data_IF_346880754610
#
_entry.id   IF_346880754610
#
_cell.length_a   1.000
_cell.length_b   1.000
_cell.length_c   1.000
_cell.angle_alpha   90.00
_cell.angle_beta   90.00
_cell.angle_gamma   90.00
#
_symmetry.space_group_name_H-M   'P 1'
#
loop_
_entity.id
_entity.type
_entity.pdbx_description
1 polymer ?
#
# COMPACT_ATOMS: atom_id res chain seq x y z
N UNK A 1 -11.19 8.29 1.43
CA UNK A 1 -10.26 8.36 0.37
C UNK A 1 -8.83 9.08 1.16
N UNK A 2 -8.92 9.56 2.01
CA UNK A 2 -7.98 10.51 2.70
C UNK A 2 -6.50 9.48 3.47
N UNK A 3 -7.23 8.08 3.90
CA UNK A 3 -6.51 6.65 4.52
C UNK A 3 -6.12 6.04 3.38
N UNK A 4 -6.49 5.79 2.38
CA UNK A 4 -6.56 5.52 0.83
C UNK A 4 -5.41 6.15 0.32
N UNK A 5 -4.93 7.44 0.52
CA UNK A 5 -3.82 8.51 -0.25
C UNK A 5 -2.64 8.31 1.04
N UNK A 6 -3.11 8.94 2.11
CA UNK A 6 -2.14 8.28 3.32
C UNK A 6 -1.47 6.58 3.13
N UNK A 7 -2.07 6.03 3.23
CA UNK A 7 -1.58 4.70 3.17
C UNK A 7 -1.08 3.98 1.91
N UNK A 8 -1.46 4.53 0.77
CA UNK A 8 -0.34 4.77 -0.73
C UNK A 8 0.47 5.32 -0.37
N UNK A 9 1.06 7.10 -0.11
CA UNK A 9 2.09 7.49 0.26
C UNK A 9 2.95 6.70 0.90
N UNK A 10 2.30 6.29 2.18
CA UNK A 10 3.39 5.79 3.33
C UNK A 10 3.47 4.37 2.77
N UNK A 11 3.22 3.72 2.11
CA UNK A 11 3.41 1.84 1.40
C UNK A 11 4.80 2.45 0.43
N UNK A 12 4.61 3.53 -0.32
CA UNK A 12 5.89 3.39 -1.52
C UNK A 12 6.53 4.18 -0.80
N UNK A 13 6.80 5.17 0.13
CA UNK A 13 7.57 5.43 0.47
C UNK A 13 8.63 4.35 1.63
N UNK A 14 8.33 3.42 1.68
CA UNK A 14 8.51 2.48 3.02
C UNK A 14 9.21 1.28 1.92
N UNK A 15 8.22 0.97 0.64
CA UNK A 15 8.37 -0.04 0.00
C UNK A 15 9.35 0.34 -1.10
N UNK A 16 9.52 1.09 -1.49
CA UNK A 16 10.81 1.93 -2.45
C UNK A 16 12.40 1.30 -1.65
N UNK A 17 12.30 1.71 -0.73
CA UNK A 17 13.28 1.56 0.02
C UNK A 17 13.87 0.05 0.24
N UNK A 18 12.38 -0.46 0.97
CA UNK A 18 12.41 -1.98 0.57
C UNK A 18 12.86 -2.25 -0.44
N UNK A 19 12.60 -2.02 -1.51
CA UNK A 19 12.48 -2.84 -2.71
C UNK A 19 14.06 -2.42 -3.20
N UNK A 20 14.67 -1.92 -2.80
CA UNK A 20 16.23 -1.63 -3.10
C UNK A 20 16.60 -2.88 -2.33
N UNK A 21 16.36 -2.79 -0.90
CA UNK A 21 17.21 -3.71 -0.04
C UNK A 21 17.12 -4.89 -0.73
N UNK A 22 16.24 -5.85 -1.11
CA UNK A 22 15.46 -6.94 -0.98
C UNK A 22 15.80 -7.17 -2.72
N UNK A 23 15.90 -6.70 -3.72
CA UNK A 23 16.49 -6.57 -4.49
C UNK A 23 17.64 -6.31 -5.56
N UNK A 24 18.76 -5.21 -4.94
CA UNK A 24 19.92 -4.58 -5.48
C UNK A 24 21.01 -4.87 -4.21
N UNK A 25 20.73 -5.23 -3.23
CA UNK A 25 21.92 -6.13 -2.26
C UNK A 25 21.71 -7.49 -1.93
N UNK A 26 22.99 -7.58 -1.81
CA UNK A 26 23.02 -9.33 -1.51
C UNK A 26 23.17 -9.29 0.24
N UNK A 27 22.65 -10.15 0.74
CA UNK A 27 22.93 -10.90 1.97
C UNK A 27 22.35 -11.83 2.43
N UNK A 28 22.67 -12.76 3.47
CA UNK A 28 22.28 -14.46 3.84
C UNK A 28 20.76 -14.02 4.34
N UNK A 29 20.35 -15.12 3.80
CA UNK A 29 18.56 -14.92 3.94
C UNK A 29 17.64 -13.83 3.18
N UNK A 30 18.25 -13.27 2.29
CA UNK A 30 17.11 -12.29 1.73
C UNK A 30 15.90 -13.15 0.81
N UNK A 31 15.91 -14.19 0.63
CA UNK A 31 14.96 -15.13 -0.34
C UNK A 31 13.63 -15.32 1.15
N UNK A 32 14.29 -15.43 2.37
CA UNK A 32 13.45 -15.70 3.25
C UNK A 32 12.83 -14.31 3.67
N UNK A 33 13.62 -13.09 3.95
CA UNK A 33 12.87 -11.73 3.74
C UNK A 33 11.63 -11.49 2.66
N UNK A 34 12.13 -11.96 1.72
CA UNK A 34 11.09 -12.02 0.79
C UNK A 34 10.16 -12.63 0.68
N UNK A 35 9.86 -13.76 1.32
CA UNK A 35 8.93 -14.39 1.58
C UNK A 35 8.24 -14.03 2.94
N UNK A 36 8.83 -14.07 3.68
CA UNK A 36 8.09 -13.05 4.89
C UNK A 36 7.24 -11.68 4.13
N UNK A 37 7.48 -10.92 3.62
CA UNK A 37 7.16 -9.96 3.12
C UNK A 37 6.03 -9.81 2.29
N UNK A 38 6.16 -10.98 1.81
CA UNK A 38 4.80 -11.19 0.97
C UNK A 38 3.48 -11.98 1.61
N UNK A 39 3.87 -12.41 3.11
CA UNK A 39 2.86 -12.99 4.18
C UNK A 39 1.76 -12.44 4.13
N UNK A 40 1.57 -10.83 4.60
CA UNK A 40 0.69 -9.94 5.27
C UNK A 40 -0.51 -9.86 3.80
N UNK A 41 -0.14 -9.79 2.58
CA UNK A 41 -0.89 -9.76 1.11
C UNK A 41 -1.91 -10.96 1.21
N UNK A 42 -1.17 -11.76 1.54
CA UNK A 42 -2.35 -13.42 1.87
C UNK A 42 -2.97 -13.55 2.83
N UNK A 43 -2.68 -12.77 4.11
CA UNK A 43 -3.55 -12.94 5.23
C UNK A 43 -5.09 -11.94 4.56
N UNK A 44 -6.52 -13.17 5.28
CA UNK A 44 -7.65 -12.38 4.95
C UNK A 44 -7.46 -11.15 5.91
N UNK A 45 -7.85 -9.89 5.31
CA UNK A 45 -8.21 -8.54 5.66
C UNK A 45 -8.40 -8.41 7.30
N UNK A 46 -9.75 -9.05 7.48
CA UNK A 46 -9.88 -9.34 8.83
C UNK A 46 -9.16 -9.50 9.51
N UNK A 47 -8.64 -10.66 9.56
CA UNK A 47 -7.86 -11.39 10.25
C UNK A 47 -6.69 -9.84 10.89
N UNK A 48 -6.00 -9.67 9.77
CA UNK A 48 -5.16 -8.46 9.95
C UNK A 48 -5.53 -7.18 11.10
N UNK A 49 -6.54 -7.02 10.95
CA UNK A 49 -7.71 -5.50 11.33
C UNK A 49 -7.72 -6.63 12.66
N UNK A 50 -7.74 -7.51 13.11
CA UNK A 50 -7.90 -8.25 14.88
C UNK A 50 -6.60 -7.96 15.24
N UNK A 51 -5.18 -8.42 14.49
CA UNK A 51 -4.14 -8.64 14.82
C UNK A 51 -3.78 -7.08 15.62
N UNK A 52 -4.33 -5.78 14.63
CA UNK A 52 -3.51 -4.93 14.74
C UNK A 52 -4.42 -3.82 16.03
N UNK A 53 -5.76 -4.78 16.49
CA UNK A 53 -6.42 -4.05 17.46
C UNK A 53 -6.53 -4.94 18.60
N UNK A 54 -5.76 -5.94 18.19
CA UNK A 54 -5.15 -7.01 19.76
C UNK A 54 -3.80 -6.42 20.53
N UNK A 55 -3.06 -5.25 19.50
CA UNK A 55 -2.16 -5.25 19.76
C UNK A 55 -2.35 -3.34 20.78
N UNK A 56 -3.12 -2.95 20.29
CA UNK A 56 -3.48 -1.13 20.60
C UNK A 56 -4.77 -1.28 22.22
N UNK A 57 -5.78 -2.14 22.49
CA UNK A 57 -6.43 -2.58 22.89
C UNK A 57 -5.74 -2.31 24.66
N UNK A 58 -6.68 -1.71 25.43
CA UNK A 58 -6.19 -1.79 26.99
C UNK A 58 -5.15 -2.76 27.49
N UNK A 59 -5.56 -3.73 27.19
CA UNK A 59 -5.22 -5.29 27.41
C UNK A 59 -3.69 -5.79 26.43
N UNK A 60 -3.40 -4.82 25.24
CA UNK A 60 -2.56 -4.87 24.58
C UNK A 60 -1.28 -4.92 24.91
N UNK A 61 -0.12 -5.20 24.04
CA UNK A 61 1.11 -4.44 24.32
C UNK A 61 1.48 -3.24 24.38
N UNK A 62 0.25 -2.34 22.94
CA UNK A 62 0.73 -0.98 22.64
C UNK A 62 -0.17 -0.24 23.46
N UNK A 63 -1.47 -0.93 24.55
CA UNK A 63 -2.36 -0.05 25.04
C UNK A 63 -2.45 1.12 25.47
N UNK A 64 -1.30 1.08 26.10
CA UNK A 64 -0.73 2.62 26.82
C UNK A 64 -0.84 4.06 26.13
N UNK A 65 -0.92 3.52 24.37
CA UNK A 65 -0.56 4.34 23.43
C UNK A 65 -1.75 5.49 22.34
N UNK A 66 -3.13 5.49 23.31
CA UNK A 66 -3.95 5.30 22.89
C UNK A 66 -4.13 5.49 21.11
N UNK A 67 -3.97 4.30 20.81
CA UNK A 67 -3.53 4.28 19.37
C UNK A 67 -4.86 3.34 19.04
N UNK A 68 -6.24 3.01 19.70
CA UNK A 68 -7.47 2.42 19.45
C UNK A 68 -8.34 3.31 18.50
N UNK A 69 -9.10 2.87 17.46
CA UNK A 69 -9.82 4.08 16.49
C UNK A 69 -8.46 4.54 16.13
N UNK A 70 -7.70 4.82 15.90
CA UNK A 70 -6.79 6.03 15.22
C UNK A 70 -6.69 6.01 13.95
N UNK A 71 -6.46 7.10 12.94
CA UNK A 71 -5.94 7.50 11.74
C UNK A 71 -4.49 7.17 11.41
N UNK A 72 -3.83 6.90 12.09
CA UNK A 72 -2.17 6.40 12.59
C UNK A 72 -2.50 4.56 12.14
N UNK A 73 -3.29 3.77 12.64
CA UNK A 73 -3.08 2.60 12.97
C UNK A 73 -3.93 2.26 12.06
N UNK A 74 -4.70 2.54 11.41
CA UNK A 74 -5.66 1.99 10.11
C UNK A 74 -4.43 2.56 9.02
N UNK A 75 -3.49 3.75 8.80
CA UNK A 75 -3.14 3.51 7.75
C UNK A 75 -1.70 2.81 8.15
N UNK A 76 -1.27 2.19 9.11
CA UNK A 76 -0.04 1.34 9.81
C UNK A 76 -0.30 0.05 8.81
N UNK A 77 -1.95 -1.18 9.32
CA UNK A 77 -2.09 -1.36 8.60
C UNK A 77 -2.43 -1.37 7.60
N UNK A 78 -3.25 -0.30 6.46
CA UNK A 78 -3.07 -0.88 5.14
C UNK A 78 -1.61 -0.89 4.78
N UNK A 79 -0.65 0.02 5.09
CA UNK A 79 0.63 -0.29 4.65
C UNK A 79 1.48 -1.53 4.79
N UNK A 80 1.01 -2.32 5.98
CA UNK A 80 1.50 -3.70 6.21
C UNK A 80 1.01 -4.40 5.30
N UNK A 81 -0.59 -4.20 5.09
CA UNK A 81 -0.81 -5.49 3.85
C UNK A 81 -0.30 -5.22 2.73
N UNK A 82 -0.22 -3.41 1.95
CA UNK A 82 0.36 -3.48 0.67
C UNK A 82 1.31 -3.29 0.67
N UNK A 83 2.52 -3.39 1.70
CA UNK A 83 3.53 -2.83 1.55
C UNK A 83 4.82 -4.23 0.13
N UNK A 84 4.17 -5.19 0.44
CA UNK A 84 4.56 -6.26 -0.65
C UNK A 84 4.17 -6.26 -2.22
N UNK A 85 3.13 -5.51 -2.33
CA UNK A 85 2.69 -4.75 -4.14
C UNK A 85 4.23 -4.21 -4.84
N UNK A 86 4.27 -3.07 -4.00
CA UNK A 86 5.38 -2.21 -3.77
C UNK A 86 6.80 -2.76 -3.80
N UNK A 87 6.80 -3.41 -3.06
CA UNK A 87 8.53 -4.13 -2.84
C UNK A 87 8.42 -4.69 -3.93
N UNK A 88 7.48 -5.55 -4.48
CA UNK A 88 7.65 -6.74 -5.75
C UNK A 88 7.64 -6.36 -7.25
N UNK A 89 6.48 -5.00 -7.00
CA UNK A 89 6.41 -4.13 -8.53
C UNK A 89 7.76 -3.86 -8.84
N UNK A 90 8.15 -2.74 -7.86
CA UNK A 90 9.46 -1.79 -7.81
C UNK A 90 10.51 -3.19 -8.20
N UNK A 91 10.39 -4.01 -7.21
CA UNK A 91 11.74 -4.70 -7.46
C UNK A 91 12.21 -5.58 -8.56
N UNK A 92 10.93 -6.15 -9.44
CA UNK A 92 11.00 -6.76 -10.27
C UNK A 92 11.93 -5.74 -11.68
N UNK A 93 11.11 -4.90 -11.30
CA UNK A 93 11.69 -3.96 -12.49
C UNK A 93 13.24 -3.39 -11.95
N UNK A 94 13.60 -3.26 -10.53
CA UNK A 94 15.11 -2.33 -10.57
C UNK A 94 15.91 -3.71 -10.86
N UNK A 95 15.59 -5.11 -10.76
CA UNK A 95 16.30 -6.29 -10.96
C UNK A 95 16.68 -6.22 -12.48
N UNK A 96 16.12 -6.10 -13.24
CA UNK A 96 15.71 -5.85 -14.52
C UNK A 96 16.67 -4.67 -15.21
N UNK A 97 16.82 -3.52 -14.70
CA UNK A 97 17.44 -2.37 -15.07
C UNK A 97 18.55 -2.70 -15.13
N UNK A 98 19.56 -2.31 -16.28
CA UNK A 98 20.64 -2.75 -17.06
C UNK A 98 21.55 -1.38 -16.05
N UNK A 99 22.62 -1.96 -15.37
CA UNK A 99 23.59 -1.45 -14.55
C UNK A 99 24.56 -0.15 -15.26
N UNK A 100 24.68 -0.72 -16.74
CA UNK A 100 25.49 -0.13 -17.70
C UNK A 100 25.24 1.82 -17.48
N UNK A 101 23.71 1.82 -17.33
CA UNK A 101 23.32 3.53 -17.77
C UNK A 101 23.90 4.36 -16.29
N UNK A 102 23.56 3.61 -15.13
CA UNK A 102 24.17 4.00 -13.74
C UNK A 102 25.76 4.07 -13.78
N UNK A 103 26.24 3.24 -14.42
CA UNK A 103 27.95 3.30 -14.83
C UNK A 103 28.06 4.42 -15.32
N UNK A 104 27.45 4.53 -16.58
CA UNK A 104 27.98 5.34 -17.54
C UNK A 104 27.84 7.07 -17.04
N UNK A 105 26.76 7.32 -16.11
CA UNK A 105 26.41 8.38 -15.55
C UNK A 105 27.88 8.79 -14.47
N UNK A 106 27.99 8.02 -13.81
CA UNK A 106 29.16 7.77 -12.85
C UNK A 106 30.91 8.10 -13.53
N UNK A 107 30.60 7.57 -14.65
CA UNK A 107 31.95 7.74 -15.21
C UNK A 107 32.10 9.45 -15.88
N UNK A 108 31.09 9.69 -15.97
CA UNK A 108 30.27 11.22 -16.35
C UNK A 108 30.67 12.40 -14.98
N UNK A 109 31.22 11.75 -14.04
CA UNK A 109 31.30 12.41 -12.50
C UNK A 109 30.38 12.62 -12.10
N UNK A 110 29.25 12.03 -12.16
CA UNK A 110 27.92 11.92 -11.16
C UNK A 110 28.17 11.42 -9.83
N UNK A 111 27.61 12.22 -9.15
CA UNK A 111 28.18 10.90 -7.73
C UNK A 111 26.31 10.27 -7.50
N UNK A 112 27.12 9.27 -6.77
CA UNK A 112 25.75 8.39 -6.60
C UNK A 112 24.30 8.60 -6.36
N UNK A 113 24.11 9.65 -5.40
CA UNK A 113 23.04 10.21 -5.06
C UNK A 113 22.26 10.83 -6.19
N UNK A 114 23.58 11.60 -7.53
CA UNK A 114 22.29 12.12 -8.76
C UNK A 114 22.24 11.38 -9.52
N UNK A 115 23.07 9.90 -9.24
CA UNK A 115 22.79 8.84 -10.78
C UNK A 115 21.38 8.26 -10.22
N UNK A 116 21.33 8.16 -8.71
CA UNK A 116 19.82 7.29 -8.22
C UNK A 116 19.03 8.62 -8.31
N UNK A 117 18.32 9.91 -7.93
CA UNK A 117 17.54 10.51 -8.71
C UNK A 117 17.05 11.26 -9.94
N UNK A 118 18.40 10.95 -10.85
CA UNK A 118 18.21 11.94 -11.93
C UNK A 118 18.40 10.61 -12.93
N UNK A 119 18.93 9.08 -12.84
CA UNK A 119 18.71 8.21 -13.88
C UNK A 119 17.73 6.98 -12.97
N UNK A 120 18.21 6.35 -11.85
CA UNK A 120 17.71 5.20 -11.09
C UNK A 120 15.91 5.53 -10.85
N UNK A 121 15.69 6.53 -10.55
CA UNK A 121 13.91 6.84 -9.80
C UNK A 121 13.47 7.05 -11.11
N UNK A 122 13.85 8.35 -12.22
CA UNK A 122 13.12 7.90 -13.30
C UNK A 122 12.72 6.71 -13.97
N UNK A 123 13.76 5.85 -14.15
CA UNK A 123 13.86 4.57 -14.74
C UNK A 123 12.75 3.95 -14.26
N UNK A 124 12.72 3.91 -12.86
CA UNK A 124 11.74 3.58 -12.30
C UNK A 124 10.08 3.92 -11.84
N UNK A 125 9.86 5.11 -12.06
CA UNK A 125 8.78 5.99 -12.61
C UNK A 125 7.57 5.19 -12.63
N UNK A 126 7.56 4.07 -13.70
CA UNK A 126 6.43 3.70 -13.96
C UNK A 126 6.30 2.30 -13.38
N UNK A 127 6.92 1.60 -13.05
CA UNK A 127 6.59 0.50 -11.93
C UNK A 127 6.21 1.52 -10.20
N UNK A 128 6.70 2.69 -10.07
CA UNK A 128 6.27 3.16 -8.80
C UNK A 128 4.63 3.95 -9.03
N UNK A 129 4.84 3.85 -9.99
CA UNK A 129 3.33 4.73 -10.39
C UNK A 129 2.14 3.74 -10.58
N UNK A 130 2.23 2.50 -10.92
CA UNK A 130 1.79 1.39 -11.56
C UNK A 130 1.35 1.00 -9.56
N UNK A 131 2.72 0.81 -8.97
CA UNK A 131 2.25 0.11 -7.76
C UNK A 131 1.92 0.82 -6.83
N UNK A 132 1.86 2.22 -6.70
CA UNK A 132 0.88 3.39 -6.38
C UNK A 132 -0.63 3.09 -6.65
N UNK A 133 -0.77 3.07 -7.90
CA UNK A 133 -2.54 2.96 -8.20
C UNK A 133 -2.75 1.59 -7.33
N UNK A 134 -2.50 0.46 -8.15
CA UNK A 134 -2.59 -0.52 -7.52
C UNK A 134 -2.90 -0.73 -5.83
N UNK A 135 -1.54 0.41 -5.14
CA UNK A 135 -2.25 0.52 -4.01
C UNK A 135 -3.36 0.91 -3.44
N UNK A 136 -3.73 2.08 -3.97
CA UNK A 136 -4.30 3.19 -3.68
C UNK A 136 -5.78 2.58 -3.94
N UNK A 137 -5.85 1.25 -5.34
CA UNK A 137 -7.57 0.53 -5.08
C UNK A 137 -7.17 0.01 -3.96
N UNK A 138 -6.14 -1.02 -3.51
CA UNK A 138 -6.78 -1.82 -2.33
C UNK A 138 -7.13 -0.80 -1.16
N UNK A 139 -6.63 0.25 -0.88
CA UNK A 139 -6.41 1.23 0.38
C UNK A 139 -7.92 1.52 0.11
N UNK A 140 -8.59 2.02 -0.85
CA UNK A 140 -9.54 3.01 -1.20
C UNK A 140 -10.80 1.55 -0.92
N UNK A 141 -10.73 0.29 -1.60
CA UNK A 141 -11.66 -0.57 -1.17
C UNK A 141 -11.73 -1.41 0.05
N UNK A 142 -10.62 -1.05 1.06
CA UNK A 142 -10.12 -2.02 2.51
C UNK A 142 -11.74 -2.04 3.32
N UNK A 143 -12.06 -2.94 2.95
CA UNK A 143 -13.47 -3.11 3.95
C UNK A 143 -13.30 -3.80 5.24
N UNK A 144 -12.45 -5.44 5.36
CA UNK A 144 -11.88 -5.81 6.11
C UNK A 144 -11.03 -5.29 7.51
N UNK A 145 -10.30 -4.28 7.22
CA UNK A 145 -9.37 -3.83 8.04
C UNK A 145 -10.44 -2.70 8.82
N UNK A 146 -10.74 -1.91 8.01
CA UNK A 146 -11.81 -0.58 8.59
C UNK A 146 -12.30 -0.62 9.23
N UNK A 147 -13.09 -1.94 8.63
CA UNK A 147 -14.94 -2.67 9.70
C UNK A 147 -13.99 -2.60 11.00
N UNK A 148 -13.00 -3.33 11.48
CA UNK A 148 -12.08 -3.15 12.53
C UNK A 148 -11.59 -2.53 13.85
N UNK A 149 -11.21 -1.68 12.65
CA UNK A 149 -10.06 -0.69 13.42
C UNK A 149 -10.73 0.76 13.23
N UNK A 150 -11.65 1.19 12.40
CA UNK A 150 -11.89 2.27 11.98
C UNK A 150 -13.44 2.79 13.14
N UNK A 151 -13.70 2.15 13.81
CA UNK A 151 -14.80 2.06 15.10
C UNK A 151 -15.67 3.30 14.37
N UNK A 152 -16.25 4.15 15.29
CA UNK A 152 -17.49 5.21 14.84
C UNK A 152 -16.80 6.08 13.83
N UNK A 153 -15.35 6.67 13.73
CA UNK A 153 -14.83 7.51 12.97
C UNK A 153 -14.15 7.69 11.77
N UNK A 154 -13.86 6.56 11.36
CA UNK A 154 -13.43 6.23 9.96
C UNK A 154 -14.10 5.15 9.28
N UNK A 155 -14.41 5.46 8.22
CA UNK A 155 -15.18 4.71 7.33
C UNK A 155 -14.67 4.44 5.28
N UNK A 156 -14.80 3.70 4.95
CA UNK A 156 -14.71 3.44 3.50
C UNK A 156 -15.87 3.58 3.06
N UNK A 157 -15.70 4.07 1.12
CA UNK A 157 -17.33 3.05 0.46
C UNK A 157 -18.15 2.28 0.56
N UNK A 158 -16.93 1.52 0.99
CA UNK A 158 -17.33 -0.06 1.10
C UNK A 158 -18.00 -0.30 2.61
N UNK A 159 -17.28 -0.06 3.75
CA UNK A 159 -17.75 -0.17 4.90
C UNK A 159 -19.36 0.57 4.97
N UNK A 160 -19.84 1.64 4.50
CA UNK A 160 -20.67 3.09 3.98
C UNK A 160 -21.93 1.70 3.77
N UNK A 161 -21.41 1.15 2.63
CA UNK A 161 -22.39 0.48 1.54
C UNK A 161 -22.68 -0.73 2.59
N UNK A 162 -21.91 -1.26 3.27
CA UNK A 162 -22.45 -2.03 3.84
C UNK A 162 -23.18 -1.94 5.33
N UNK A 163 -22.80 -0.77 6.37
CA UNK A 163 -24.27 -0.13 6.76
C UNK A 163 -25.27 0.01 6.39
N UNK A 164 -25.53 0.72 5.80
CA UNK A 164 -26.40 0.93 4.81
C UNK A 164 -27.02 -0.23 4.40
N UNK A 165 -26.40 -0.92 3.93
CA UNK A 165 -27.58 -1.99 3.45
C UNK A 165 -27.75 -3.35 4.70
N UNK A 166 -26.77 -3.96 5.56
CA UNK A 166 -27.00 -4.37 6.80
C UNK A 166 -27.76 -3.85 8.09
N UNK A 167 -27.50 -2.47 8.40
CA UNK A 167 -28.19 -1.57 9.70
C UNK A 167 -29.42 -1.21 9.17
N UNK A 168 -29.40 -0.30 8.34
CA UNK A 168 -30.72 1.00 7.86
C UNK A 168 -30.98 0.39 6.57
N UNK A 169 -31.00 -0.48 6.15
CA UNK A 169 -31.98 -1.21 5.14
C UNK A 169 -32.06 -0.83 3.97
N UNK A 170 -31.53 0.61 3.81
CA UNK A 170 -31.40 1.46 2.64
C UNK A 170 -30.59 1.11 1.49
N UNK A 171 -30.96 0.20 0.78
CA UNK A 171 -30.98 -0.39 -0.76
C UNK A 171 -30.88 0.75 -1.68
N UNK A 172 -31.25 1.99 -1.57
CA UNK A 172 -31.34 3.24 -2.67
C UNK A 172 -29.58 4.00 -2.55
N UNK A 173 -29.90 4.12 -1.03
CA UNK A 173 -28.44 4.81 -0.46
C UNK A 173 -26.93 3.94 -0.82
N UNK A 174 -27.28 2.70 -0.79
CA UNK A 174 -26.22 1.55 -0.86
C UNK A 174 -26.15 1.54 -2.50
N UNK A 175 -27.05 1.43 -2.87
CA UNK A 175 -27.19 1.28 -4.22
C UNK A 175 -25.69 2.52 -5.26
N UNK A 176 -26.53 4.04 -4.92
CA UNK A 176 -25.83 5.11 -5.04
C UNK A 176 -24.51 5.20 -4.82
N UNK A 177 -23.86 4.54 -3.73
CA UNK A 177 -22.44 4.51 -2.73
C UNK A 177 -21.79 3.33 -4.03
N UNK A 178 -22.25 2.17 -4.69
CA UNK A 178 -22.11 1.29 -4.84
C UNK A 178 -21.54 1.76 -6.40
N UNK A 179 -22.25 2.63 -7.37
CA UNK A 179 -22.41 3.52 -8.05
C UNK A 179 -20.94 4.16 -8.45
N UNK A 180 -20.76 4.86 -6.84
CA UNK A 180 -19.56 5.92 -6.78
C UNK A 180 -18.58 4.97 -6.57
N UNK A 181 -18.34 3.77 -5.65
CA UNK A 181 -17.22 2.87 -5.89
C UNK A 181 -16.64 2.01 -7.36
N UNK A 182 -17.40 2.01 -8.11
CA UNK A 182 -17.20 1.72 -9.26
C UNK A 182 -16.51 2.91 -10.11
N UNK A 183 -16.93 3.87 -10.08
CA UNK A 183 -16.42 5.07 -10.78
C UNK A 183 -15.16 5.00 -10.09
N UNK A 184 -14.93 5.28 -8.88
CA UNK A 184 -13.51 5.26 -8.52
C UNK A 184 -12.80 4.53 -8.55
N UNK A 185 -13.10 2.89 -8.61
CA UNK A 185 -12.42 1.82 -8.86
C UNK A 185 -11.90 1.65 -10.53
N UNK A 186 -12.97 2.07 -11.25
CA UNK A 186 -12.54 2.30 -12.87
C UNK A 186 -11.84 3.67 -13.14
N UNK A 187 -11.50 4.72 -12.33
CA UNK A 187 -11.12 5.62 -12.42
C UNK A 187 -9.42 5.54 -12.00
N UNK A 188 -9.16 4.37 -11.08
CA UNK A 188 -8.24 4.09 -10.43
C UNK A 188 -7.78 3.05 -11.47
N UNK A 189 -8.41 2.09 -12.41
CA UNK A 189 -7.18 1.01 -13.19
C UNK A 189 -7.01 1.77 -14.55
N UNK A 190 -7.77 3.14 -14.74
CA UNK A 190 -7.64 3.87 -16.07
C UNK A 190 -6.37 4.16 -15.53
N UNK A 191 -5.99 4.78 -14.69
CA UNK A 191 -4.93 5.60 -14.39
C UNK A 191 -3.67 5.01 -14.14
N UNK A 192 -3.95 3.60 -13.68
CA UNK A 192 -2.70 2.97 -13.63
C UNK A 192 -2.77 2.59 -15.08
N UNK A 193 -3.68 1.49 -16.00
CA UNK A 193 -3.09 1.43 -17.46
C UNK A 193 -2.73 2.75 -18.20
N UNK A 194 -2.98 3.73 -18.22
CA UNK A 194 -2.18 4.19 -18.56
C UNK A 194 -0.94 4.89 -18.32
N UNK A 195 -0.82 4.63 -17.21
CA UNK A 195 0.91 4.85 -16.42
C UNK A 195 1.68 3.81 -16.79
N UNK A 196 1.43 2.47 -17.36
CA UNK A 196 1.98 1.34 -17.96
C UNK A 196 2.43 1.17 -19.51
N UNK A 197 1.45 1.93 -19.79
CA UNK A 197 1.67 2.63 -21.65
C UNK A 197 2.80 3.35 -21.96
#
# INVERSE_FOLDING_TARGET
>A
LAQAAAGTLVAVAVGVPGAWLLYRTRFPGRWLVRALVTVPFVLPSVVVGVAFKSLVISTGPLGGWGLDGSFGLIVASLVFFNYAVVVRTVGALWAALDPRTAEAAATLGASPRRVFWTVTIPALAPAIASAAALVFLFCASAYGVVMVLGGAGYGTIETEIWFLTSQLLDLRGAAALSIVQLVVVGASLLVANHLQA
#
